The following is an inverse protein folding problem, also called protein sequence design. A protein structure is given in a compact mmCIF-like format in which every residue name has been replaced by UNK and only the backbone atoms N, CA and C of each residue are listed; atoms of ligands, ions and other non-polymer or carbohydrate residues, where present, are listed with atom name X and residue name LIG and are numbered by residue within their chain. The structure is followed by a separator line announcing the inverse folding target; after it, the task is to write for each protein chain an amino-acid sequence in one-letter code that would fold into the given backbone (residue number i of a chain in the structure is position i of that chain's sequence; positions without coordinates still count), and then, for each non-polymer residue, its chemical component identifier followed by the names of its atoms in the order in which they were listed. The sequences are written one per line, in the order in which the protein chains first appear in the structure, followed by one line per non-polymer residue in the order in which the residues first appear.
data_IF_487191890188
#
_entry.id   IF_487191890188
#
_cell.length_a   1.000
_cell.length_b   1.000
_cell.length_c   1.000
_cell.angle_alpha   90.00
_cell.angle_beta   90.00
_cell.angle_gamma   90.00
#
_symmetry.space_group_name_H-M   'P 1'
#
loop_
_entity.id
_entity.type
_entity.pdbx_description
1 polymer ?
#
# COMPACT_ATOMS: atom_id res chain seq x y z
N UNK A 1 -16.68 -7.44 7.04
CA UNK A 1 -15.46 -7.55 5.29
C UNK A 1 -16.11 -6.03 4.75
N UNK A 2 -15.45 -5.32 4.67
CA UNK A 2 -16.03 -3.90 4.05
C UNK A 2 -14.74 -3.94 3.04
N UNK A 3 -13.60 -4.50 3.39
CA UNK A 3 -12.80 -4.24 2.09
C UNK A 3 -13.26 -5.35 0.70
N UNK A 4 -14.13 -5.93 0.92
CA UNK A 4 -14.74 -6.53 -0.41
C UNK A 4 -15.50 -5.72 -0.93
N UNK A 5 -15.83 -4.29 -0.61
CA UNK A 5 -16.32 -2.90 -0.88
C UNK A 5 -15.58 -2.55 -1.91
N UNK A 6 -14.08 -1.96 -1.19
CA UNK A 6 -13.14 -1.80 -1.42
C UNK A 6 -12.49 -2.03 -2.97
N UNK A 7 -12.24 -3.90 -3.38
CA UNK A 7 -11.86 -4.22 -3.82
C UNK A 7 -12.72 -4.47 -5.23
N UNK A 8 -14.16 -4.68 -5.00
CA UNK A 8 -14.98 -4.59 -6.11
C UNK A 8 -15.23 -3.45 -6.74
N UNK A 9 -15.53 -2.35 -5.99
CA UNK A 9 -15.89 -1.20 -6.63
C UNK A 9 -14.28 -0.73 -7.26
N UNK A 10 -13.18 -0.92 -6.68
CA UNK A 10 -11.63 -0.84 -7.72
C UNK A 10 -11.84 -1.62 -9.14
N UNK A 11 -12.47 -2.93 -8.63
CA UNK A 11 -12.69 -3.59 -10.05
C UNK A 11 -13.49 -3.54 -11.02
N UNK A 12 -14.84 -2.82 -10.14
CA UNK A 12 -15.67 -2.04 -11.37
C UNK A 12 -15.52 -1.27 -12.32
N UNK A 13 -14.45 -0.33 -11.18
CA UNK A 13 -14.10 1.17 -11.70
C UNK A 13 -13.16 0.68 -12.95
N UNK A 14 -12.33 -0.01 -12.46
CA UNK A 14 -11.12 -0.35 -13.63
C UNK A 14 -11.54 -1.14 -14.90
N UNK A 15 -12.72 -2.01 -15.01
CA UNK A 15 -13.30 -2.67 -15.69
C UNK A 15 -14.07 -1.74 -16.47
N UNK A 16 -14.72 -0.70 -15.78
CA UNK A 16 -15.76 0.41 -16.50
C UNK A 16 -14.86 1.35 -17.84
N UNK A 17 -13.85 1.68 -16.92
CA UNK A 17 -12.93 2.59 -18.19
C UNK A 17 -12.18 1.82 -19.47
N UNK A 18 -12.42 0.68 -19.10
CA UNK A 18 -11.66 -0.09 -20.17
C UNK A 18 -12.88 0.02 -21.03
N UNK A 19 -13.76 0.19 -21.14
CA UNK A 19 -15.25 0.63 -22.09
C UNK A 19 -14.69 1.28 -23.12
N UNK A 20 -14.00 2.58 -22.78
CA UNK A 20 -13.04 3.40 -23.54
C UNK A 20 -12.50 3.22 -24.00
N UNK A 21 -12.32 3.63 -25.68
CA UNK A 21 -11.55 3.15 -26.63
C UNK A 21 -9.68 3.91 -26.40
N UNK A 22 -8.79 3.07 -26.62
CA UNK A 22 -7.56 3.38 -26.02
C UNK A 22 -7.08 3.50 -24.41
N UNK A 23 -8.14 2.73 -23.51
CA UNK A 23 -7.71 1.61 -22.55
C UNK A 23 -7.26 0.46 -22.70
N UNK A 24 -6.01 -0.12 -22.77
CA UNK A 24 -5.69 -1.81 -22.95
C UNK A 24 -5.67 -2.65 -21.83
N UNK A 25 -6.08 -3.64 -21.29
CA UNK A 25 -5.80 -4.36 -21.02
C UNK A 25 -4.30 -4.81 -20.84
N UNK A 26 -3.55 -4.31 -19.94
CA UNK A 26 -2.41 -4.79 -19.82
C UNK A 26 -2.03 -5.89 -18.96
N UNK A 27 -1.42 -7.14 -19.41
CA UNK A 27 -0.83 -7.94 -18.81
C UNK A 27 -0.38 -8.07 -17.00
N UNK A 28 0.36 -6.76 -17.34
CA UNK A 28 1.23 -6.64 -16.05
C UNK A 28 0.01 -5.81 -14.97
N UNK A 29 -0.67 -5.23 -15.42
CA UNK A 29 -1.92 -4.55 -14.86
C UNK A 29 -2.73 -5.77 -14.20
N UNK A 30 -2.89 -6.79 -14.92
CA UNK A 30 -3.79 -7.82 -14.41
C UNK A 30 -2.92 -8.56 -13.16
N UNK A 31 -1.61 -8.74 -13.60
CA UNK A 31 -1.33 -9.58 -12.31
C UNK A 31 -1.06 -8.73 -11.01
N UNK A 32 -0.71 -7.69 -11.57
CA UNK A 32 -0.90 -6.43 -10.39
C UNK A 32 -2.48 -6.77 -9.61
N UNK A 33 -3.53 -6.96 -10.33
CA UNK A 33 -4.80 -6.79 -10.01
C UNK A 33 -5.13 -8.72 -9.22
N UNK A 34 -4.55 -9.33 -10.16
CA UNK A 34 -4.38 -10.91 -9.22
C UNK A 34 -3.76 -10.78 -8.13
N UNK A 35 -2.45 -10.35 -8.04
CA UNK A 35 -1.56 -9.71 -7.04
C UNK A 35 -2.30 -9.28 -5.36
N UNK A 36 -3.02 -8.45 -5.80
CA UNK A 36 -4.15 -7.54 -5.30
C UNK A 36 -5.18 -8.64 -4.49
N UNK A 37 -5.81 -9.25 -5.40
CA UNK A 37 -6.83 -10.45 -5.19
C UNK A 37 -6.30 -11.13 -4.26
N UNK A 38 -5.18 -11.60 -4.56
CA UNK A 38 -4.32 -12.75 -3.87
C UNK A 38 -4.63 -12.41 -2.04
N UNK A 39 -4.04 -11.34 -1.97
CA UNK A 39 -4.07 -10.46 -0.48
C UNK A 39 -5.61 -10.34 0.10
N UNK A 40 -6.29 -9.75 -0.46
CA UNK A 40 -7.54 -9.80 -0.16
C UNK A 40 -8.52 -11.05 0.26
N UNK A 41 -7.66 -11.89 -1.11
CA UNK A 41 -8.47 -13.72 -0.53
C UNK A 41 -8.05 -14.03 0.92
N UNK A 42 -6.75 -13.76 0.70
CA UNK A 42 -5.54 -14.42 2.63
C UNK A 42 -6.82 -13.57 3.65
N UNK A 43 -6.72 -12.00 3.21
CA UNK A 43 -7.39 -11.14 4.26
C UNK A 43 -8.92 -11.64 4.39
N UNK A 44 -9.62 -12.33 3.51
CA UNK A 44 -11.12 -12.57 3.40
C UNK A 44 -11.17 -14.35 4.44
N UNK A 45 -10.21 -14.91 4.16
CA UNK A 45 -10.13 -16.20 4.56
C UNK A 45 -10.00 -15.71 6.25
N UNK A 46 -8.77 -15.07 6.39
CA UNK A 46 -8.65 -14.75 7.80
C UNK A 46 -10.19 -13.82 9.12
N UNK A 47 -11.00 -13.48 8.20
CA UNK A 47 -11.78 -12.51 8.20
C UNK A 47 -12.67 -13.35 8.93
N UNK A 48 -12.97 -14.64 7.80
CA UNK A 48 -14.31 -15.54 7.65
C UNK A 48 -13.82 -16.25 8.65
N UNK A 49 -12.76 -17.10 9.06
CA UNK A 49 -12.60 -17.48 10.52
C UNK A 49 -12.61 -16.83 11.26
N UNK A 50 -12.40 -16.16 11.73
CA UNK A 50 -12.96 -15.16 12.93
C UNK A 50 -14.50 -14.83 13.55
N UNK A 51 -14.94 -14.54 12.26
CA UNK A 51 -16.49 -14.51 12.54
C UNK A 51 -17.42 -16.06 12.92
N UNK A 52 -16.29 -16.36 11.59
CA UNK A 52 -17.33 -18.46 12.09
C UNK A 52 -17.14 -19.05 13.54
N UNK A 53 -15.90 -18.91 13.79
CA UNK A 53 -15.17 -19.57 15.28
C UNK A 53 -15.37 -19.07 16.81
N UNK A 54 -15.66 -17.53 16.33
CA UNK A 54 -15.71 -16.55 17.65
C UNK A 54 -14.63 -16.52 18.32
N UNK A 55 -13.54 -16.73 18.08
CA UNK A 55 -12.16 -16.79 18.76
C UNK A 55 -11.62 -16.12 17.93
N UNK A 56 -10.68 -14.83 18.71
CA UNK A 56 -9.53 -14.16 17.95
C UNK A 56 -7.92 -14.73 17.86
N UNK A 57 -8.02 -15.98 18.50
CA UNK A 57 -7.08 -16.86 18.63
C UNK A 57 -6.68 -18.01 18.28
N UNK A 58 -7.09 -18.42 16.59
CA UNK A 58 -6.39 -19.44 16.37
C UNK A 58 -5.22 -19.68 15.86
N UNK A 59 -4.80 -21.45 15.24
CA UNK A 59 -4.05 -22.01 14.87
C UNK A 59 -3.21 -20.84 13.64
N UNK A 60 -4.36 -20.60 13.11
CA UNK A 60 -4.39 -19.47 11.47
C UNK A 60 -3.60 -18.12 12.14
N UNK A 61 -3.93 -17.32 12.94
CA UNK A 61 -3.01 -16.59 13.63
C UNK A 61 -1.56 -16.39 13.66
N UNK A 62 -0.99 -17.39 13.83
CA UNK A 62 0.47 -17.92 13.98
C UNK A 62 1.43 -17.68 12.37
N UNK A 63 0.01 -18.53 11.78
CA UNK A 63 1.01 -18.47 10.66
C UNK A 63 0.80 -17.86 9.67
N UNK A 64 0.08 -16.55 9.75
CA UNK A 64 -0.58 -15.76 9.18
C UNK A 64 0.38 -14.93 8.69
N UNK A 65 1.34 -14.62 9.33
CA UNK A 65 2.65 -13.87 8.70
C UNK A 65 3.28 -14.61 8.31
N UNK A 66 3.67 -15.81 8.03
CA UNK A 66 4.27 -16.87 7.43
C UNK A 66 3.83 -16.89 5.85
N UNK A 67 2.33 -17.44 5.94
CA UNK A 67 1.88 -16.79 4.61
C UNK A 67 1.82 -15.95 3.68
N UNK A 68 1.89 -14.40 4.12
CA UNK A 68 1.53 -13.30 3.36
C UNK A 68 3.26 -13.20 3.57
N UNK A 69 3.85 -13.84 4.07
CA UNK A 69 5.53 -13.87 3.37
C UNK A 69 5.59 -14.19 2.12
N UNK A 70 5.04 -15.71 2.37
CA UNK A 70 5.68 -16.99 1.12
C UNK A 70 4.44 -15.75 -0.37
N UNK A 71 2.92 -15.87 0.26
CA UNK A 71 2.31 -15.19 -0.98
C UNK A 71 3.27 -13.95 -1.77
N UNK A 72 4.24 -12.77 -1.18
CA UNK A 72 4.28 -11.70 -1.44
C UNK A 72 5.45 -11.85 -2.15
N UNK A 73 6.68 -13.38 -1.90
CA UNK A 73 7.53 -13.58 -2.87
C UNK A 73 6.90 -13.98 -4.05
N UNK A 74 5.98 -15.01 -4.47
CA UNK A 74 5.32 -15.58 -5.27
C UNK A 74 4.83 -14.88 -5.79
N UNK A 75 3.58 -13.26 -5.47
CA UNK A 75 3.23 -12.43 -6.57
C UNK A 75 5.21 -11.55 -7.29
N UNK A 76 5.83 -11.54 -6.11
CA UNK A 76 6.59 -10.77 -6.86
C UNK A 76 7.50 -11.74 -7.56
N UNK A 77 7.69 -13.11 -7.78
CA UNK A 77 8.43 -13.60 -8.42
C UNK A 77 6.75 -14.03 -10.22
N UNK A 78 6.41 -14.09 -9.64
CA UNK A 78 5.25 -14.13 -11.13
C UNK A 78 5.06 -12.92 -11.81
N UNK A 79 5.47 -11.56 -11.10
CA UNK A 79 5.61 -10.34 -11.78
C UNK A 79 6.53 -9.85 -12.41
N UNK A 80 8.10 -10.79 -12.37
CA UNK A 80 9.08 -10.67 -12.62
C UNK A 80 9.46 -11.46 -14.02
N UNK A 81 9.17 -12.80 -13.98
CA UNK A 81 8.62 -14.05 -14.50
C UNK A 81 7.39 -13.39 -16.11
N UNK A 82 6.52 -12.93 -15.66
CA UNK A 82 5.68 -12.76 -17.17
C UNK A 82 5.43 -11.01 -17.32
N UNK A 83 6.30 -9.84 -17.08
CA UNK A 83 6.16 -8.81 -17.82
C UNK A 83 7.50 -8.39 -17.53
N UNK A 84 8.00 -7.06 -18.62
CA UNK A 84 9.46 -6.98 -18.64
C UNK A 84 9.50 -5.72 -17.82
N UNK A 85 9.44 -6.09 -16.01
CA UNK A 85 9.71 -5.10 -15.51
C UNK A 85 10.92 -4.58 -15.40
N UNK A 86 11.96 -3.53 -14.79
CA UNK A 86 13.14 -3.24 -14.48
C UNK A 86 12.84 -3.27 -13.15
N UNK A 87 14.23 -4.27 -13.21
CA UNK A 87 14.67 -5.23 -12.02
C UNK A 87 16.05 -4.26 -11.29
N UNK A 88 16.09 -2.86 -11.43
CA UNK A 88 16.93 -2.23 -10.89
C UNK A 88 16.18 -1.62 -9.53
N UNK A 89 17.07 -1.30 -8.62
CA UNK A 89 16.89 -0.23 -7.46
C UNK A 89 16.08 1.24 -7.85
N UNK A 90 14.75 1.68 -7.88
CA UNK A 90 14.63 3.05 -7.79
C UNK A 90 14.08 3.94 -7.14
N UNK A 91 13.73 5.04 -7.12
CA UNK A 91 13.79 6.18 -6.23
C UNK A 91 12.68 6.62 -6.96
N UNK A 92 13.00 7.63 -8.00
CA UNK A 92 11.56 8.34 -8.71
C UNK A 92 11.82 7.44 -9.96
N UNK A 93 12.34 6.70 -10.69
CA UNK A 93 12.76 6.16 -11.88
C UNK A 93 13.78 5.14 -11.85
N UNK A 94 14.02 4.15 -12.98
CA UNK A 94 14.51 3.30 -13.18
C UNK A 94 16.15 3.55 -13.12
N UNK A 95 16.45 4.49 -13.58
CA UNK A 95 18.26 4.58 -13.50
C UNK A 95 18.51 5.35 -12.24
N UNK A 96 17.82 5.93 -11.01
CA UNK A 96 17.89 6.56 -9.69
C UNK A 96 17.82 6.22 -8.64
N UNK A 97 18.53 5.27 -8.15
CA UNK A 97 20.33 5.17 -8.27
C UNK A 97 20.65 4.47 -9.03
N UNK A 98 19.37 3.55 -9.86
CA UNK A 98 20.18 2.32 -10.86
C UNK A 98 20.37 1.41 -10.49
N UNK A 99 20.63 0.95 -9.11
CA UNK A 99 21.51 -0.49 -9.24
C UNK A 99 21.21 -1.82 -9.38
N UNK A 100 21.27 -2.39 -10.73
CA UNK A 100 20.79 -3.83 -11.21
C UNK A 100 21.19 -4.97 -10.09
N UNK A 101 19.80 -5.43 -9.42
CA UNK A 101 19.35 -6.53 -8.50
C UNK A 101 19.47 -7.40 -9.29
N UNK A 102 19.02 -7.66 -10.31
CA UNK A 102 19.08 -8.69 -11.08
C UNK A 102 17.43 -9.88 -10.73
N UNK A 103 17.13 -10.75 -11.02
CA UNK A 103 15.95 -11.68 -11.09
C UNK A 103 15.78 -12.08 -10.00
N UNK A 104 16.97 -12.64 -9.28
CA UNK A 104 16.76 -13.30 -7.59
C UNK A 104 16.69 -11.84 -6.54
N UNK A 105 17.45 -11.03 -7.00
CA UNK A 105 17.62 -9.97 -6.06
C UNK A 105 15.82 -9.08 -5.90
N UNK A 106 15.76 -8.76 -6.99
CA UNK A 106 14.53 -8.04 -7.59
C UNK A 106 13.22 -8.87 -7.06
N UNK A 107 13.49 -10.26 -6.75
CA UNK A 107 11.84 -10.99 -5.80
C UNK A 107 12.04 -10.82 -4.26
N UNK A 108 13.04 -10.92 -4.04
CA UNK A 108 13.54 -10.59 -2.72
C UNK A 108 13.33 -9.32 -2.37
N UNK A 109 13.91 -8.42 -3.20
CA UNK A 109 13.60 -7.12 -2.32
C UNK A 109 11.83 -6.28 -2.63
N UNK A 110 11.58 -7.01 -3.93
CA UNK A 110 10.02 -6.96 -4.33
C UNK A 110 8.83 -7.63 -3.24
N UNK A 111 9.20 -8.66 -2.76
CA UNK A 111 8.39 -9.76 -1.73
C UNK A 111 8.67 -8.82 -0.60
N UNK A 112 9.89 -8.83 0.24
CA UNK A 112 9.72 -7.60 1.54
C UNK A 112 9.08 -6.71 1.12
N UNK A 113 9.21 -5.36 0.05
CA UNK A 113 8.47 -4.34 -0.38
C UNK A 113 6.58 -4.99 0.26
N UNK A 114 5.79 -6.21 -0.37
CA UNK A 114 4.73 -6.57 -0.30
C UNK A 114 4.42 -6.75 0.62
N UNK A 115 5.83 -7.67 1.46
CA UNK A 115 5.01 -8.41 2.61
C UNK A 115 5.12 -6.98 3.88
N UNK A 116 5.99 -5.82 4.29
CA UNK A 116 6.21 -4.49 4.53
C UNK A 116 5.09 -3.81 4.67
N UNK A 117 4.85 -3.82 3.30
CA UNK A 117 3.40 -2.70 3.08
C UNK A 117 2.36 -3.13 3.66
N UNK A 118 1.74 -4.41 3.63
CA UNK A 118 0.86 -5.08 3.56
C UNK A 118 0.95 -4.89 5.52
N UNK A 119 1.36 -5.86 6.16
CA UNK A 119 1.74 -5.47 7.45
C UNK A 119 1.22 -4.14 7.60
N UNK A 120 2.07 -3.16 6.89
CA UNK A 120 2.18 -1.37 7.90
C UNK A 120 0.27 -1.10 7.27
N UNK A 121 -0.19 -1.35 6.57
CA UNK A 121 -1.15 -0.70 6.37
C UNK A 121 -2.37 -1.78 7.13
N UNK A 122 -2.29 -2.94 7.26
CA UNK A 122 -3.00 -3.82 8.38
C UNK A 122 -2.76 -3.09 10.03
N UNK A 123 -1.74 -2.73 10.16
CA UNK A 123 -1.21 -1.82 11.65
C UNK A 123 -1.85 -0.83 11.83
N UNK A 124 -1.95 0.28 10.46
CA UNK A 124 -2.68 1.63 10.61
C UNK A 124 -4.28 1.88 10.72
N UNK A 125 -4.92 0.11 10.24
CA UNK A 125 -6.17 -0.02 10.21
C UNK A 125 -6.93 -0.28 11.61
N UNK A 126 -6.45 0.28 12.55
CA UNK A 126 -6.78 0.37 14.21
C UNK A 126 -7.76 1.40 14.27
N UNK A 127 -7.81 2.25 13.60
CA UNK A 127 -8.78 3.84 13.55
C UNK A 127 -9.77 3.59 12.63
N UNK A 128 -11.17 4.01 12.81
CA UNK A 128 -12.32 4.62 11.77
C UNK A 128 -11.94 5.28 10.39
N UNK A 129 -11.43 4.94 8.96
CA UNK A 129 -10.95 5.74 8.36
C UNK A 129 -9.12 5.57 8.31
N UNK A 130 -8.36 5.72 9.21
CA UNK A 130 -7.55 6.19 9.13
C UNK A 130 -6.55 5.56 7.72
N UNK A 131 -6.65 3.72 7.86
CA UNK A 131 -6.13 3.14 6.68
C UNK A 131 -6.79 3.67 5.52
N UNK A 132 -8.46 3.84 5.05
CA UNK A 132 -8.57 4.10 3.77
C UNK A 132 -8.30 5.58 3.63
N UNK A 133 -8.01 6.45 4.51
CA UNK A 133 -7.70 7.99 3.95
C UNK A 133 -6.35 7.93 3.89
N UNK A 134 -5.66 7.51 4.56
CA UNK A 134 -3.99 7.56 4.17
C UNK A 134 -3.79 6.36 2.90
N UNK A 135 -4.58 5.73 2.27
CA UNK A 135 -4.43 4.70 1.59
C UNK A 135 -5.04 5.75 0.26
N UNK A 136 -5.87 6.24 0.31
CA UNK A 136 -6.54 7.49 -0.66
C UNK A 136 -5.68 8.32 -1.09
N UNK A 137 -4.43 8.98 -0.38
CA UNK A 137 -4.16 9.62 -0.63
C UNK A 137 -2.60 8.90 -1.61
N UNK A 138 -2.31 8.11 -1.11
CA UNK A 138 -1.03 7.24 -1.75
C UNK A 138 -1.79 6.75 -3.53
N UNK A 139 -3.29 6.65 -3.46
CA UNK A 139 -3.25 5.95 -4.58
C UNK A 139 -3.70 7.52 -5.39
N UNK A 140 -3.64 8.61 -4.97
CA UNK A 140 -3.96 9.47 -5.95
C UNK A 140 -2.39 10.03 -6.12
N UNK A 141 -1.68 9.92 -5.41
CA UNK A 141 -0.04 10.07 -5.91
C UNK A 141 0.42 8.85 -7.23
N UNK A 142 0.51 7.75 -6.57
CA UNK A 142 0.17 6.79 -7.87
C UNK A 142 -0.31 6.78 -9.04
N UNK A 143 -1.80 7.53 -9.07
CA UNK A 143 -2.35 7.35 -10.77
C UNK A 143 -1.69 8.65 -11.30
N UNK A 144 -1.46 9.91 -10.20
CA UNK A 144 -0.42 10.78 -10.71
C UNK A 144 0.87 10.48 -11.23
N UNK A 145 1.97 10.04 -10.64
CA UNK A 145 3.02 9.35 -11.11
C UNK A 145 3.42 8.67 -12.35
N UNK A 146 2.11 7.35 -12.43
CA UNK A 146 1.79 6.86 -13.66
C UNK A 146 1.69 7.46 -14.66
N UNK A 147 0.15 8.11 -14.81
CA UNK A 147 0.00 8.98 -16.03
C UNK A 147 1.20 9.92 -16.23
N UNK A 148 1.80 10.29 -15.54
CA UNK A 148 3.44 11.20 -15.73
C UNK A 148 4.01 10.57 -16.27
N UNK A 149 4.38 9.62 -16.20
CA UNK A 149 5.19 8.34 -16.95
C UNK A 149 4.83 7.98 -18.21
N UNK A 150 3.71 8.08 -18.65
CA UNK A 150 2.75 7.52 -19.64
C UNK A 150 2.77 9.16 -20.43
N UNK A 151 2.69 10.03 -20.31
CA UNK A 151 2.66 11.53 -20.94
C UNK A 151 4.45 11.96 -21.35
N UNK A 152 5.44 11.00 -20.64
CA UNK A 152 7.20 11.48 -20.46
C UNK A 152 7.49 10.44 -20.94
N UNK A 153 7.39 9.57 -21.74
CA UNK A 153 7.86 8.14 -22.37
C UNK A 153 9.48 8.50 -22.27
N UNK A 154 10.18 9.67 -23.00
CA UNK A 154 11.43 9.92 -22.85
C UNK A 154 12.30 10.18 -21.58
N UNK A 155 11.80 10.08 -20.69
CA UNK A 155 12.67 9.98 -19.58
C UNK A 155 11.94 8.59 -18.68
N UNK A 156 10.89 7.90 -19.32
CA UNK A 156 10.45 7.03 -17.96
C UNK A 156 9.93 5.23 -18.65
N UNK A 157 10.83 5.85 -20.11
CA UNK A 157 10.44 4.58 -20.89
C UNK A 157 10.88 3.03 -20.24
N UNK A 158 10.98 3.19 -19.00
CA UNK A 158 11.10 2.07 -18.65
C UNK A 158 10.11 1.32 -17.54
N UNK A 159 8.96 2.03 -18.12
CA UNK A 159 7.48 1.50 -17.22
C UNK A 159 6.80 1.12 -18.11
N UNK A 160 6.33 -0.52 -17.60
CA UNK A 160 5.31 -1.01 -18.87
C UNK A 160 3.74 -0.70 -18.70
N UNK A 161 3.15 -0.20 -19.86
CA UNK A 161 1.81 -0.12 -19.55
C UNK A 161 1.37 0.94 -18.26
N UNK A 162 2.09 2.26 -18.15
CA UNK A 162 1.90 3.27 -17.35
C UNK A 162 0.70 3.74 -17.38
N UNK A 163 -0.18 3.90 -18.28
CA UNK A 163 -1.51 4.91 -18.88
C UNK A 163 -2.34 3.68 -17.41
N UNK A 164 -2.43 2.35 -17.97
CA UNK A 164 -3.32 1.32 -17.21
C UNK A 164 -3.08 1.10 -16.02
N UNK A 165 -1.72 1.41 -15.45
CA UNK A 165 -1.68 1.60 -13.73
C UNK A 165 -2.25 2.90 -12.91
N UNK A 166 -2.24 3.58 -14.28
CA UNK A 166 -2.43 5.38 -13.62
C UNK A 166 -4.03 4.97 -13.56
N UNK A 167 -5.06 4.55 -14.31
CA UNK A 167 -6.13 3.97 -14.56
C UNK A 167 -6.26 2.67 -12.75
N UNK A 168 -5.85 2.10 -12.84
CA UNK A 168 -5.82 0.69 -11.90
C UNK A 168 -5.70 2.09 -10.23
N UNK A 169 -4.43 2.59 -10.31
CA UNK A 169 -4.86 3.65 -8.96
C UNK A 169 -5.47 4.44 -8.84
N UNK A 170 -6.20 5.32 -9.64
CA UNK A 170 -7.40 6.00 -9.71
C UNK A 170 -8.86 5.42 -9.20
N UNK A 171 -8.67 3.96 -9.93
CA UNK A 171 -9.84 3.44 -9.22
C UNK A 171 -9.79 2.73 -7.93
N UNK A 172 -8.66 2.50 -7.39
CA UNK A 172 -8.59 2.41 -5.86
C UNK A 172 -8.52 3.43 -5.20
N UNK A 173 -8.28 5.00 -5.59
CA UNK A 173 -8.42 6.03 -4.81
C UNK A 173 -10.11 6.41 -4.90
N UNK A 174 -10.95 5.96 -5.92
CA UNK A 174 -12.46 6.06 -6.14
C UNK A 174 -12.74 5.55 -4.80
N UNK A 175 -12.53 4.16 -4.94
CA UNK A 175 -12.82 3.09 -4.15
C UNK A 175 -12.80 3.37 -2.44
N UNK A 176 -11.83 4.17 -2.21
CA UNK A 176 -10.76 4.44 -1.08
C UNK A 176 -11.96 5.47 -0.30
N UNK A 177 -12.12 6.40 -1.62
CA UNK A 177 -12.84 7.60 -1.31
C UNK A 177 -14.58 7.23 -0.89
N UNK A 178 -15.67 6.31 -1.58
CA UNK A 178 -16.67 5.90 -1.59
C UNK A 178 -16.70 5.21 -0.64
N UNK A 179 -15.53 4.10 0.15
CA UNK A 179 -15.62 3.46 1.30
C UNK A 179 -15.28 4.29 2.58
N UNK A 180 -14.43 6.10 2.59
CA UNK A 180 -14.83 6.35 3.92
C UNK A 180 -16.20 6.71 4.23
N UNK A 181 -16.59 7.30 3.38
CA UNK A 181 -18.19 7.74 3.23
C UNK A 181 -18.88 6.95 4.44
N UNK A 182 -18.69 5.91 4.04
CA UNK A 182 -19.51 4.63 5.28
C UNK A 182 -18.61 4.61 6.59
N UNK A 183 -17.28 4.51 6.82
CA UNK A 183 -16.23 3.87 7.52
C UNK A 183 -15.60 5.32 7.92
N UNK A 184 -15.73 6.87 7.86
CA UNK A 184 -15.88 7.51 8.62
C UNK A 184 -16.25 7.96 9.96
N UNK A 185 -15.34 8.17 11.11
CA UNK A 185 -16.21 8.10 12.10
C UNK A 185 -17.49 9.09 12.33
N UNK A 186 -18.18 8.24 13.21
CA UNK A 186 -17.96 6.85 13.94
C UNK A 186 -18.41 5.74 13.08
N UNK A 187 -17.50 4.81 12.19
CA UNK A 187 -17.79 3.79 11.09
C UNK A 187 -19.09 2.86 11.41
N UNK A 188 -19.85 2.65 10.04
CA UNK A 188 -21.05 1.67 9.76
C UNK A 188 -20.38 0.29 8.95
N UNK A 189 -19.45 0.68 8.52
CA UNK A 189 -18.48 -0.47 8.19
C UNK A 189 -16.90 -0.58 8.51
N UNK A 190 -16.57 -1.68 8.83
CA UNK A 190 -15.17 -1.87 8.90
C UNK A 190 -14.60 -2.92 7.65
N UNK A 191 -13.58 -2.17 7.45
CA UNK A 191 -12.45 -2.75 6.46
C UNK A 191 -12.23 -4.05 6.81
N UNK A 192 -11.97 -4.34 8.07
CA UNK A 192 -10.80 -6.01 8.08
C UNK A 192 -9.95 -6.20 6.75
N UNK A 193 -9.59 -7.71 6.99
CA UNK A 193 -8.27 -8.19 6.96
C UNK A 193 -8.22 -8.40 5.24
N UNK A 194 -9.32 -8.28 4.46
CA UNK A 194 -9.63 -7.93 3.28
C UNK A 194 -9.05 -7.13 2.96
N UNK A 195 -9.30 -6.05 3.33
CA UNK A 195 -9.65 -4.38 2.75
C UNK A 195 -7.88 -4.21 2.84
N UNK A 196 -7.22 -4.10 4.23
CA UNK A 196 -6.00 -3.99 4.65
C UNK A 196 -4.66 -4.55 3.93
N UNK A 197 -4.60 -5.72 4.16
CA UNK A 197 -4.12 -6.45 2.80
C UNK A 197 -4.08 -6.37 1.28
N UNK A 198 -5.27 -6.11 0.77
CA UNK A 198 -5.89 -5.96 -0.49
C UNK A 198 -4.64 -4.26 -0.79
N UNK A 199 -5.12 -3.76 0.02
CA UNK A 199 -4.59 -2.19 0.12
C UNK A 199 -3.08 -2.02 0.23
N UNK A 200 -2.24 -2.67 0.95
CA UNK A 200 -1.04 -2.79 1.19
C UNK A 200 -0.29 -3.50 -0.21
N UNK A 201 -0.93 -4.60 -0.56
CA UNK A 201 -0.68 -4.95 -1.88
C UNK A 201 -0.50 -4.05 -3.25
N UNK A 202 -1.72 -3.45 -3.33
CA UNK A 202 -1.66 -2.59 -4.27
C UNK A 202 -0.88 -1.40 -4.57
N UNK A 203 -0.54 -0.54 -2.99
CA UNK A 203 0.11 0.35 -3.15
C UNK A 203 1.66 -0.57 -3.24
N UNK A 204 2.14 -1.14 -2.77
CA UNK A 204 3.65 -2.02 -3.16
C UNK A 204 3.88 -2.13 -4.43
N UNK A 205 2.61 -2.92 -5.20
CA UNK A 205 3.11 -3.73 -6.53
C UNK A 205 2.99 -2.47 -7.65
N UNK A 206 2.23 -1.27 -7.03
CA UNK A 206 2.34 0.30 -7.69
C UNK A 206 3.55 0.82 -7.21
N UNK A 207 4.24 0.81 -6.46
CA UNK A 207 5.40 1.44 -6.51
C UNK A 207 6.72 0.57 -7.35
N UNK A 208 6.57 -0.39 -7.10
CA UNK A 208 7.43 -1.41 -7.92
C UNK A 208 6.96 -1.36 -9.41
N UNK A 209 5.69 -1.33 -9.82
CA UNK A 209 5.52 -1.19 -11.33
C UNK A 209 5.55 -0.25 -11.83
N UNK A 210 6.00 1.12 -10.99
CA UNK A 210 6.52 2.73 -11.02
C UNK A 210 7.82 2.92 -11.61
N UNK A 211 8.72 1.97 -10.94
CA UNK A 211 10.06 2.12 -10.34
C UNK A 211 9.53 3.36 -9.95
N UNK A 212 8.98 3.40 -8.27
CA UNK A 212 9.36 4.12 -7.25
C UNK A 212 9.39 3.49 -5.77
N UNK A 213 10.44 2.64 -5.57
CA UNK A 213 9.71 1.18 -4.43
C UNK A 213 10.57 2.14 -3.33
N UNK A 214 11.91 2.73 -3.90
CA UNK A 214 12.15 3.65 -2.41
C UNK A 214 11.36 5.08 -2.03
N UNK A 215 11.03 5.36 -2.94
CA UNK A 215 9.75 6.63 -2.69
C UNK A 215 8.43 6.05 -2.33
N UNK A 216 8.39 5.25 -1.63
CA UNK A 216 7.21 4.54 -1.21
C UNK A 216 7.12 4.28 0.28
N UNK A 217 7.64 4.45 1.37
CA UNK A 217 8.20 4.96 2.49
C UNK A 217 7.89 6.13 3.19
N UNK A 218 7.97 7.14 1.62
CA UNK A 218 7.72 8.47 1.67
C UNK A 218 5.83 8.58 1.26
N UNK A 219 5.98 8.23 0.86
CA UNK A 219 3.90 8.15 -0.09
C UNK A 219 3.31 6.98 0.91
N UNK A 220 3.58 6.47 1.76
CA UNK A 220 2.93 5.24 2.65
C UNK A 220 3.55 6.05 4.17
N UNK A 221 4.12 7.42 4.27
CA UNK A 221 4.82 7.58 5.65
C UNK A 221 3.73 7.59 6.59
N UNK A 222 2.58 7.59 6.63
CA UNK A 222 1.98 7.22 7.72
C UNK A 222 1.82 5.69 8.24
N UNK A 223 1.93 5.37 7.30
CA UNK A 223 1.78 3.95 7.31
C UNK A 223 3.26 3.03 7.86
N UNK A 224 4.26 3.72 7.58
CA UNK A 224 5.64 3.49 7.94
C UNK A 224 6.09 4.12 9.68
N UNK A 225 5.15 4.93 10.34
CA UNK A 225 5.30 5.50 11.39
C UNK A 225 4.59 5.12 12.35
N UNK A 226 3.46 4.38 11.76
CA UNK A 226 2.76 3.07 12.48
C UNK A 226 3.33 2.08 13.03
N UNK A 227 4.11 1.00 12.04
CA UNK A 227 4.51 -0.57 12.24
C UNK A 227 5.83 0.05 12.75
N UNK A 228 6.25 1.37 12.33
CA UNK A 228 7.70 1.63 12.71
C UNK A 228 7.26 2.19 14.35
N UNK A 229 6.22 2.59 15.02
CA UNK A 229 6.26 2.57 16.14
C UNK A 229 5.86 1.36 16.80
N UNK A 230 5.50 0.43 16.77
CA UNK A 230 4.98 -1.26 17.06
C UNK A 230 6.89 -2.04 17.22
N UNK A 231 7.14 -1.54 16.35
CA UNK A 231 8.82 -1.73 15.98
C UNK A 231 9.53 -1.63 17.24
N UNK A 232 9.52 -0.12 17.64
CA UNK A 232 10.07 0.66 18.24
C UNK A 232 10.23 0.21 19.66
N UNK A 233 8.75 0.53 20.35
CA UNK A 233 8.12 -0.31 21.25
C UNK A 233 8.50 -1.46 21.54
N UNK A 234 8.32 -2.67 20.71
CA UNK A 234 8.94 -3.91 20.60
C UNK A 234 10.27 -4.16 21.44
N UNK A 235 11.27 -3.38 20.53
CA UNK A 235 12.38 -3.11 20.68
C UNK A 235 12.80 -2.22 22.48
N UNK A 236 12.32 -1.81 22.95
CA UNK A 236 12.53 -0.81 24.10
C UNK A 236 12.09 -2.14 25.29
N UNK A 237 11.17 -2.45 24.83
CA UNK A 237 10.48 -3.64 26.09
C UNK A 237 11.16 -4.78 25.82
N UNK A 238 11.83 -5.11 25.11
CA UNK A 238 12.68 -6.38 24.80
C UNK A 238 13.94 -5.90 25.71
N UNK A 239 14.53 -5.08 25.24
CA UNK A 239 15.92 -4.23 26.03
C UNK A 239 15.55 -4.32 27.49
N UNK A 240 14.60 -3.81 27.58
CA UNK A 240 14.22 -3.04 29.01
C UNK A 240 13.89 -4.58 30.12
N UNK A 241 14.22 -6.01 29.75
CA UNK A 241 13.41 -6.81 30.02
C UNK A 241 11.66 -7.20 30.56
N UNK A 242 11.49 -6.35 29.43
CA UNK A 242 10.05 -6.55 29.58
C UNK A 242 9.06 -5.73 30.90
N UNK A 243 9.79 -4.84 31.15
CA UNK A 243 9.50 -3.77 32.26
C UNK A 243 8.69 -1.98 31.52
N UNK A 244 9.60 -1.67 30.60
CA UNK A 244 9.31 -0.46 29.76
C UNK A 244 9.08 -0.20 28.71
N UNK A 245 8.12 0.86 28.41
CA UNK A 245 7.17 1.17 27.59
C UNK A 245 7.48 2.36 27.06
N UNK A 246 8.21 2.82 25.81
CA UNK A 246 8.36 4.01 25.10
C UNK A 246 6.96 4.71 25.15
N UNK A 247 6.35 4.35 24.36
CA UNK A 247 4.91 4.32 24.54
C UNK A 247 4.13 4.23 24.93
N UNK A 248 2.70 5.14 25.65
CA UNK A 248 2.05 4.82 26.38
C UNK A 248 1.14 3.32 25.92
N UNK A 249 0.60 3.81 24.59
CA UNK A 249 0.18 1.89 23.21
C UNK A 249 1.02 1.83 22.24
N UNK A 250 0.92 0.97 21.34
CA UNK A 250 1.25 0.79 20.03
C UNK A 250 0.91 0.05 19.47
N UNK A 251 0.01 0.91 18.07
CA UNK A 251 0.66 1.18 17.58
C UNK A 251 0.12 3.18 17.64
N UNK A 252 1.04 3.91 16.90
CA UNK A 252 1.16 5.43 17.79
C UNK A 252 -0.21 5.90 17.57
N UNK A 253 -1.05 5.91 16.55
CA UNK A 253 -2.61 6.23 16.99
C UNK A 253 -3.09 6.22 18.20
N UNK A 254 -2.89 4.78 18.74
CA UNK A 254 -3.44 4.58 20.35
C UNK A 254 -2.93 4.94 21.49
N UNK A 255 -1.75 5.22 21.33
CA UNK A 255 -0.93 6.58 22.19
C UNK A 255 -1.38 7.36 22.40
N UNK A 256 -1.97 8.23 21.73
CA UNK A 256 -2.77 9.66 20.95
C UNK A 256 -4.05 9.71 22.04
N UNK A 257 -4.84 8.62 21.47
CA UNK A 257 -5.93 8.25 22.42
C UNK A 257 -6.07 8.05 23.66
N UNK A 258 -5.00 7.10 24.19
CA UNK A 258 -4.89 6.91 25.78
C UNK A 258 -3.84 8.54 26.31
N UNK A 259 -3.88 9.46 25.13
CA UNK A 259 -3.38 11.15 25.89
C UNK A 259 -4.28 11.64 25.85
N UNK A 260 -5.56 11.41 25.85
CA UNK A 260 -7.16 11.76 25.48
C UNK A 260 -7.25 12.70 24.47
N UNK A 261 -6.99 12.56 23.40
CA UNK A 261 -7.41 12.79 22.51
C UNK A 261 -8.59 12.35 21.57
N UNK A 262 -9.66 13.03 21.31
CA UNK A 262 -10.44 12.43 20.13
C UNK A 262 -10.25 11.29 19.40
N UNK A 263 -10.85 10.68 19.31
CA UNK A 263 -10.35 9.55 18.12
C UNK A 263 -10.25 10.45 16.74
N UNK A 264 -11.39 11.35 16.30
CA UNK A 264 -11.75 12.21 15.48
C UNK A 264 -10.35 13.59 14.87
N UNK A 265 -9.95 13.67 16.09
CA UNK A 265 -8.64 14.90 16.28
C UNK A 265 -7.68 13.81 15.73
N UNK A 266 -7.45 12.79 16.02
CA UNK A 266 -6.36 11.41 15.52
C UNK A 266 -6.54 11.22 14.26
N UNK A 267 -7.55 11.23 13.92
CA UNK A 267 -8.10 10.43 12.54
C UNK A 267 -7.65 11.50 11.65
N UNK A 268 -7.76 13.28 11.86
CA UNK A 268 -7.28 13.97 11.10
C UNK A 268 -6.45 15.01 11.11
N UNK A 269 -5.41 14.98 11.64
CA UNK A 269 -4.20 15.14 12.40
C UNK A 269 -3.47 13.78 11.20
N UNK A 270 -3.55 12.75 11.04
CA UNK A 270 -2.80 11.62 10.82
C UNK A 270 -2.92 11.63 9.27
N UNK A 271 -4.42 11.94 9.24
CA UNK A 271 -4.37 12.23 7.21
C UNK A 271 -3.96 13.59 6.83
N UNK A 272 -3.31 14.99 7.76
CA UNK A 272 -2.56 15.98 7.37
C UNK A 272 -1.67 15.32 7.63
N UNK A 273 -0.60 14.48 8.21
CA UNK A 273 0.94 13.79 8.13
C UNK A 273 0.73 12.85 6.92
N UNK A 274 0.15 12.15 6.32
CA UNK A 274 -0.24 11.62 4.95
C UNK A 274 -0.18 12.60 3.89
N UNK A 275 -0.92 13.25 3.96
CA UNK A 275 -1.26 13.76 3.01
C UNK A 275 0.19 15.27 2.83
N UNK A 276 0.76 15.60 3.89
CA UNK A 276 2.54 16.11 3.95
C UNK A 276 3.00 15.30 3.35
N UNK A 277 3.21 14.01 3.60
CA UNK A 277 4.48 13.25 3.16
C UNK A 277 4.01 12.32 2.03
N UNK A 278 3.14 12.37 1.86
CA UNK A 278 2.66 12.55 0.18
C UNK A 278 2.73 13.59 -0.99
N UNK A 279 2.50 14.70 -0.19
CA UNK A 279 2.90 16.30 -1.19
C UNK A 279 4.62 15.89 -1.50
N UNK A 280 5.64 15.73 0.08
CA UNK A 280 7.08 15.82 0.03
C UNK A 280 7.12 14.72 -1.59
N UNK A 281 6.83 13.19 -1.18
CA UNK A 281 7.38 12.28 -2.24
C UNK A 281 6.79 13.00 -3.61
N UNK A 282 5.80 13.20 -3.66
CA UNK A 282 5.58 13.95 -5.75
C UNK A 282 6.61 15.46 -5.69
N UNK A 283 6.79 15.91 -4.53
CA UNK A 283 8.08 17.31 -4.72
C UNK A 283 9.42 16.67 -5.25
N UNK A 284 9.48 15.53 -4.78
CA UNK A 284 10.55 14.55 -4.87
C UNK A 284 10.90 14.41 -6.38
N UNK A 285 9.76 13.65 -6.89
CA UNK A 285 9.51 12.73 -8.18
C UNK A 285 9.44 14.24 -9.10
N UNK A 286 9.02 15.12 -9.12
CA UNK A 286 8.68 16.60 -9.95
C UNK A 286 9.94 17.23 -9.59
N UNK A 287 10.77 17.37 -8.74
CA UNK A 287 12.10 18.01 -8.64
C UNK A 287 13.27 16.96 -9.39
N UNK A 288 12.94 15.76 -9.22
CA UNK A 288 13.85 15.15 -10.16
C UNK A 288 13.74 15.09 -11.98
N UNK A 289 12.40 14.91 -12.03
CA UNK A 289 11.72 15.30 -13.35
C UNK A 289 12.24 16.62 -14.20
N UNK A 290 11.95 17.58 -13.53
CA UNK A 290 12.37 18.94 -13.78
C UNK A 290 13.77 19.15 -14.28
N UNK A 291 14.49 18.35 -13.51
CA UNK A 291 15.98 18.07 -13.72
C UNK A 291 16.68 17.25 -14.91
N UNK A 292 15.79 16.27 -15.68
CA UNK A 292 15.33 15.54 -16.26
C UNK A 292 15.31 16.26 -17.58
N UNK A 293 14.00 16.88 -17.40
CA UNK A 293 13.26 17.82 -18.68
C UNK A 293 13.99 18.89 -18.96
N UNK A 294 15.39 19.26 -18.11
CA UNK A 294 15.88 20.49 -18.70
C UNK A 294 15.66 21.68 -18.61
N UNK A 295 14.16 21.85 -17.25
CA UNK A 295 13.67 22.83 -17.12
C UNK A 295 14.34 24.04 -16.08
#
# INVERSE_FOLDING_TARGET
MGGIAIVGAAAAGYLVSHIRRGVVFSDQTLIVFAGVLTMAGLGFVDDYIKVRVRQNRGVYWKHKGYVTLVLSFAIAAVLVAATDIDTRLSLTRGDLPGWQLGTVGWVIWAGLIIFATTNAVNVTDGLDGLAAGSALFGFFAFAAIAFWGFRNPEIYGSLVNPYDLAVFAAAFAGACAGFLWWNAAPARIFMGDVGALGLGAALALLALTTNTQLLLPLICGLNVIEIGSVAIQMGVFRASGRKRRLFRLSPIHHHFEVAGWPETTVIIRFWIMAGLSVAAALAVYVADFTDQAAL
#
